data_IF_507908220257
#
_entry.id   IF_507908220257
#
_cell.length_a   1.000
_cell.length_b   1.000
_cell.length_c   1.000
_cell.angle_alpha   90.00
_cell.angle_beta   90.00
_cell.angle_gamma   90.00
#
_symmetry.space_group_name_H-M   'P 1'
#
loop_
_entity.id
_entity.type
_entity.pdbx_description
1 polymer ?
#
# COMPACT_ATOMS: atom_id res chain seq x y z
N UNK A 1 -8.39 52.39 -8.09
CA UNK A 1 -9.58 51.42 -8.80
C UNK A 1 -10.14 50.27 -7.77
N UNK A 2 -10.66 50.08 -6.76
CA UNK A 2 -11.02 49.12 -5.91
C UNK A 2 -11.61 47.71 -6.30
N UNK A 3 -10.62 47.13 -6.76
CA UNK A 3 -10.90 45.93 -7.27
C UNK A 3 -12.44 45.16 -6.01
N UNK A 4 -13.66 45.28 -5.95
CA UNK A 4 -14.20 44.49 -5.45
C UNK A 4 -14.34 43.06 -5.90
N UNK A 5 -13.25 42.37 -6.10
CA UNK A 5 -13.20 40.69 -5.75
C UNK A 5 -14.12 40.38 -5.12
N UNK A 6 -15.52 39.80 -5.15
CA UNK A 6 -16.73 39.36 -4.70
C UNK A 6 -15.70 38.51 -3.67
N UNK A 7 -16.05 38.73 -2.29
CA UNK A 7 -15.30 37.72 -1.42
C UNK A 7 -14.99 36.29 -1.49
N UNK A 8 -16.41 36.00 -2.33
CA UNK A 8 -16.30 34.28 -2.63
C UNK A 8 -15.35 33.81 -3.81
N UNK A 9 -14.92 34.70 -4.76
CA UNK A 9 -13.88 34.71 -5.85
C UNK A 9 -12.51 34.27 -5.24
N UNK A 10 -12.23 35.77 -4.31
CA UNK A 10 -11.23 36.12 -3.15
C UNK A 10 -10.40 34.86 -2.81
N UNK A 11 -11.81 34.40 -2.00
CA UNK A 11 -11.53 33.50 -1.28
C UNK A 11 -10.79 32.05 -1.85
N UNK A 12 -11.70 31.64 -3.02
CA UNK A 12 -11.40 30.77 -3.19
C UNK A 12 -10.13 30.80 -4.33
N UNK A 13 -9.08 31.64 -5.07
CA UNK A 13 -8.33 32.08 -5.20
C UNK A 13 -6.71 32.23 -4.24
N UNK A 14 -7.50 32.45 -3.14
CA UNK A 14 -6.84 32.55 -2.23
C UNK A 14 -6.16 30.76 -1.79
N UNK A 15 -7.23 30.32 -1.35
CA UNK A 15 -6.94 28.71 -0.68
C UNK A 15 -6.43 28.40 -1.68
N UNK A 16 -6.58 28.32 -3.06
CA UNK A 16 -6.03 27.43 -4.10
C UNK A 16 -4.38 27.35 -4.70
N UNK A 17 -4.05 28.90 -3.83
CA UNK A 17 -2.38 28.66 -3.77
C UNK A 17 -1.62 28.14 -2.50
N UNK A 18 -2.40 27.56 -1.52
CA UNK A 18 -1.82 26.77 -0.47
C UNK A 18 -1.27 26.00 -0.98
N UNK A 19 0.11 25.25 -0.09
CA UNK A 19 0.57 24.03 -0.47
C UNK A 19 -0.72 22.85 -0.60
N UNK A 20 -0.56 22.09 -1.41
CA UNK A 20 -0.82 20.95 -1.66
C UNK A 20 -0.43 19.39 -2.06
N UNK A 21 -0.43 18.42 -0.84
CA UNK A 21 0.25 17.47 -1.54
C UNK A 21 -0.18 16.29 -2.45
N UNK A 22 0.28 15.25 -2.80
CA UNK A 22 -1.09 14.27 -3.61
C UNK A 22 -0.30 12.81 -2.87
N UNK A 23 -1.57 12.14 -2.24
CA UNK A 23 -1.80 10.81 -1.58
C UNK A 23 -2.56 10.03 -2.04
N UNK A 24 -2.58 9.19 -1.74
CA UNK A 24 -3.25 7.45 -1.86
C UNK A 24 -3.62 7.59 -0.08
N UNK A 25 -4.75 7.56 0.47
CA UNK A 25 -5.67 7.49 1.13
C UNK A 25 -5.90 6.04 0.84
N UNK A 26 -5.57 5.15 2.51
CA UNK A 26 -6.34 3.89 1.64
C UNK A 26 -6.50 3.55 3.26
N UNK A 27 -7.64 2.24 3.35
CA UNK A 27 -7.84 1.80 4.79
C UNK A 27 -8.79 0.68 4.04
N UNK A 28 -8.58 -0.11 5.29
CA UNK A 28 -9.67 -1.89 5.30
C UNK A 28 -10.48 -1.87 6.66
N UNK A 29 -11.73 -2.73 6.16
CA UNK A 29 -11.75 -3.25 7.30
C UNK A 29 -12.99 -4.72 7.36
N UNK A 30 -12.74 -5.62 7.75
CA UNK A 30 -13.10 -7.01 7.32
C UNK A 30 -11.95 -7.29 5.86
N UNK A 31 -12.98 -7.94 4.84
CA UNK A 31 -12.91 -7.84 3.46
C UNK A 31 -12.73 -6.90 2.43
N UNK A 32 -13.13 -5.62 3.30
CA UNK A 32 -13.60 -4.83 2.24
C UNK A 32 -12.39 -3.87 2.21
N UNK A 33 -11.52 -3.25 1.17
CA UNK A 33 -10.63 -2.04 1.57
C UNK A 33 -10.54 -1.26 0.42
N UNK A 34 -10.33 -0.20 0.39
CA UNK A 34 -10.60 1.34 -0.67
C UNK A 34 -9.60 1.86 -0.57
N UNK A 35 -9.13 2.89 -1.40
CA UNK A 35 -8.39 3.80 -1.83
C UNK A 35 -9.08 5.03 -2.11
N UNK A 36 -8.14 6.38 -2.18
CA UNK A 36 -8.42 7.42 -2.70
C UNK A 36 -7.31 8.62 -2.90
N UNK A 37 -7.78 9.44 -4.22
CA UNK A 37 -6.04 10.55 -4.40
C UNK A 37 -6.91 11.54 -2.92
N UNK A 38 -5.96 12.16 -2.00
CA UNK A 38 -6.13 13.20 -1.72
C UNK A 38 -5.31 14.12 -1.62
N UNK A 39 -5.59 15.03 -1.46
CA UNK A 39 -4.60 16.53 -1.46
C UNK A 39 -3.95 17.62 -0.24
N UNK A 40 -5.21 17.50 0.79
CA UNK A 40 -5.43 18.18 1.78
C UNK A 40 -4.58 17.10 2.91
N UNK A 41 -3.98 16.73 2.94
CA UNK A 41 -2.67 16.29 3.88
C UNK A 41 -1.47 16.76 4.53
N UNK A 42 -1.43 17.49 5.43
CA UNK A 42 -0.60 18.12 6.66
C UNK A 42 -0.21 17.43 8.11
N UNK A 43 1.51 17.00 7.77
CA UNK A 43 1.62 17.13 9.02
C UNK A 43 1.30 17.89 10.48
N UNK A 44 1.04 17.58 11.40
CA UNK A 44 0.35 18.21 12.57
C UNK A 44 1.18 18.30 13.83
N UNK A 45 1.80 17.34 14.02
CA UNK A 45 2.52 17.27 15.38
C UNK A 45 4.23 16.41 15.11
N UNK A 46 5.23 16.64 15.94
CA UNK A 46 6.64 16.14 16.07
C UNK A 46 6.20 14.87 16.72
N UNK A 47 5.60 15.25 17.82
CA UNK A 47 5.52 14.10 19.35
C UNK A 47 4.53 13.77 19.61
N UNK A 48 4.13 12.49 19.79
CA UNK A 48 4.47 11.59 18.50
C UNK A 48 4.15 12.38 17.43
N UNK A 49 4.60 11.77 15.76
CA UNK A 49 4.18 12.22 15.03
C UNK A 49 2.75 11.86 14.35
N UNK A 50 2.22 13.09 14.09
CA UNK A 50 0.69 13.04 13.76
C UNK A 50 0.74 14.47 12.84
N UNK A 51 -0.57 13.32 11.79
CA UNK A 51 -0.64 13.85 10.53
C UNK A 51 -2.37 14.08 10.75
N UNK A 52 -2.85 15.33 9.73
CA UNK A 52 -4.12 15.47 9.55
C UNK A 52 -4.64 15.22 8.01
N UNK A 53 -5.47 14.65 7.52
CA UNK A 53 -5.87 14.80 6.00
C UNK A 53 -7.65 15.36 6.36
N UNK A 54 -7.91 15.76 5.25
CA UNK A 54 -9.38 16.28 4.92
C UNK A 54 -9.67 15.22 3.51
N UNK A 55 -11.03 14.47 4.04
CA UNK A 55 -11.65 13.54 3.28
C UNK A 55 -12.67 13.89 2.75
N UNK A 56 -13.60 14.19 1.55
CA UNK A 56 -14.57 14.76 1.06
C UNK A 56 -15.64 13.68 1.67
N UNK A 57 -16.85 14.36 2.28
CA UNK A 57 -18.22 13.80 2.84
C UNK A 57 -18.95 12.84 1.58
N UNK A 58 -19.18 12.24 2.56
CA UNK A 58 -19.76 10.34 1.90
C UNK A 58 -18.88 9.41 1.23
N UNK A 59 -17.50 9.74 1.39
CA UNK A 59 -16.28 8.62 0.54
C UNK A 59 -16.64 7.66 1.21
N UNK A 60 -16.69 6.29 0.44
CA UNK A 60 -16.60 4.84 0.95
C UNK A 60 -15.73 4.63 1.82
N UNK A 61 -14.70 5.73 1.94
CA UNK A 61 -13.30 5.28 2.86
C UNK A 61 -13.61 5.41 4.15
N UNK A 62 -14.94 6.93 4.47
CA UNK A 62 -15.12 7.39 5.76
C UNK A 62 -15.70 6.01 6.64
N UNK A 63 -16.52 5.21 6.44
CA UNK A 63 -16.87 3.67 7.15
C UNK A 63 -15.28 2.97 7.28
N UNK A 64 -14.35 3.01 6.44
CA UNK A 64 -13.83 1.84 6.29
C UNK A 64 -12.78 2.39 7.95
N UNK A 65 -12.10 3.53 7.68
CA UNK A 65 -11.22 4.10 8.51
C UNK A 65 -12.37 4.22 9.85
N UNK A 66 -12.88 4.86 10.14
CA UNK A 66 -13.95 4.40 11.28
C UNK A 66 -14.17 3.77 11.89
N UNK A 67 -14.04 2.23 11.27
CA UNK A 67 -14.82 1.23 11.55
C UNK A 67 -13.20 0.12 11.89
N UNK A 68 -12.32 0.31 10.95
CA UNK A 68 -10.95 0.08 11.40
C UNK A 68 -10.20 0.60 12.27
N UNK A 69 -10.28 2.14 12.77
CA UNK A 69 -9.29 2.44 13.26
C UNK A 69 -8.27 3.14 12.94
N UNK A 70 -7.64 2.35 11.39
CA UNK A 70 -6.33 2.67 10.90
C UNK A 70 -6.45 3.19 8.99
N UNK A 71 -5.57 4.30 9.13
CA UNK A 71 -5.44 4.78 7.31
C UNK A 71 -4.08 4.62 7.48
N UNK A 72 -3.65 4.54 6.18
CA UNK A 72 -2.07 5.00 5.37
C UNK A 72 -2.42 5.71 4.22
N UNK A 73 -1.33 6.72 4.37
CA UNK A 73 -1.19 7.52 3.30
C UNK A 73 -0.06 7.54 3.00
N UNK A 74 0.27 7.33 1.20
CA UNK A 74 0.32 6.90 0.89
C UNK A 74 1.38 8.28 -0.15
N UNK A 75 2.37 8.61 -0.55
CA UNK A 75 2.97 9.60 -1.28
C UNK A 75 2.97 8.83 -3.04
N UNK A 76 2.27 9.25 -4.14
CA UNK A 76 2.38 8.85 -5.43
C UNK A 76 3.42 9.60 -5.96
N UNK A 77 3.99 9.11 -6.92
CA UNK A 77 5.03 10.14 -7.88
C UNK A 77 4.44 10.35 -9.48
N UNK A 78 4.14 11.43 -9.84
CA UNK A 78 3.35 11.59 -10.97
C UNK A 78 3.86 10.81 -11.82
N UNK A 79 4.64 10.54 -12.40
CA UNK A 79 4.93 9.10 -13.32
C UNK A 79 4.22 7.81 -13.21
N UNK A 80 3.39 7.89 -11.57
CA UNK A 80 2.65 6.74 -11.94
C UNK A 80 0.74 7.07 -11.92
N UNK A 81 1.07 7.00 -13.20
CA UNK A 81 -0.32 6.57 -14.14
C UNK A 81 -1.17 5.92 -13.66
N UNK A 82 -0.76 4.87 -12.87
CA UNK A 82 -1.54 3.54 -12.92
C UNK A 82 -2.24 3.74 -11.57
N UNK A 83 -1.75 3.94 -10.72
CA UNK A 83 -2.39 4.51 -9.28
C UNK A 83 -3.32 5.79 -9.13
N UNK A 84 -2.89 6.13 -9.72
CA UNK A 84 -2.97 7.87 -9.96
C UNK A 84 -4.67 7.72 -11.38
N UNK A 85 -4.80 6.84 -12.05
CA UNK A 85 -5.95 6.73 -12.95
C UNK A 85 -6.85 5.81 -11.90
N UNK A 86 -6.61 4.98 -11.45
CA UNK A 86 -7.27 4.01 -10.51
C UNK A 86 -8.15 4.23 -9.45
N UNK A 87 -7.66 6.09 -8.50
CA UNK A 87 -7.82 5.92 -7.84
C UNK A 87 -8.59 7.33 -7.95
N UNK A 88 -8.35 7.79 -9.02
CA UNK A 88 -9.11 9.02 -9.50
C UNK A 88 -10.19 9.32 -9.31
N UNK A 89 -11.33 8.09 -9.31
CA UNK A 89 -12.51 7.78 -9.36
C UNK A 89 -12.87 7.79 -8.01
N UNK A 90 -14.07 8.05 -7.61
CA UNK A 90 -14.56 7.80 -5.87
C UNK A 90 -14.94 6.58 -6.57
N UNK A 91 -14.12 5.00 -5.92
CA UNK A 91 -14.60 4.07 -6.17
C UNK A 91 -16.13 3.85 -4.83
N UNK A 92 -17.25 3.12 -5.45
CA UNK A 92 -18.11 2.85 -4.65
C UNK A 92 -17.58 1.48 -3.98
N UNK A 93 -17.76 1.17 -2.19
CA UNK A 93 -17.54 -0.16 -1.74
C UNK A 93 -18.09 -1.26 -2.53
N UNK A 94 -18.79 -1.31 -3.19
CA UNK A 94 -20.00 -2.31 -4.05
C UNK A 94 -18.77 -3.35 -5.16
N UNK A 95 -17.57 -2.43 -5.71
CA UNK A 95 -17.25 -3.07 -6.88
C UNK A 95 -15.79 -4.43 -6.39
N UNK A 96 -15.64 -4.49 -7.40
CA UNK A 96 -14.25 -5.23 -7.04
C UNK A 96 -13.09 -4.69 -6.18
N UNK A 97 -12.36 -5.00 -5.87
CA UNK A 97 -11.23 -4.79 -4.83
C UNK A 97 -10.09 -4.30 -5.79
N UNK A 98 -10.11 -2.52 -5.77
CA UNK A 98 -9.09 -1.90 -6.28
C UNK A 98 -8.16 -2.17 -5.78
N UNK A 99 -7.24 -3.18 -5.22
CA UNK A 99 -5.82 -3.46 -4.94
C UNK A 99 -5.56 -4.90 -5.37
N UNK A 100 -6.42 -5.49 -6.05
CA UNK A 100 -6.51 -7.07 -6.62
C UNK A 100 -5.41 -7.00 -8.16
N UNK A 101 -4.55 -7.52 -7.79
CA UNK A 101 -3.11 -7.76 -8.79
C UNK A 101 -2.12 -6.39 -8.51
N UNK A 102 -2.14 -5.74 -7.60
CA UNK A 102 -1.27 -5.08 -7.23
C UNK A 102 -0.34 -5.35 -5.99
N UNK A 103 0.70 -4.93 -5.91
CA UNK A 103 1.76 -5.27 -4.91
C UNK A 103 1.46 -4.61 -3.68
N UNK A 104 1.33 -5.34 -2.40
CA UNK A 104 1.54 -4.77 -1.09
C UNK A 104 2.67 -4.58 -0.60
N UNK A 105 2.78 -3.92 0.65
CA UNK A 105 4.37 -3.36 1.73
C UNK A 105 3.51 -5.18 2.57
N UNK A 106 4.10 -6.08 2.55
CA UNK A 106 3.69 -7.30 3.67
C UNK A 106 3.58 -6.95 5.00
N UNK A 107 4.31 -5.79 5.46
CA UNK A 107 4.10 -4.92 6.44
C UNK A 107 3.12 -4.51 7.12
N UNK A 108 2.05 -4.29 6.09
CA UNK A 108 0.97 -3.40 6.53
C UNK A 108 -0.72 -4.20 6.56
N UNK A 109 -0.32 -5.05 6.91
CA UNK A 109 -1.49 -5.91 6.57
C UNK A 109 -2.88 -5.64 6.69
N UNK A 110 -2.78 -4.43 7.64
CA UNK A 110 -4.20 -3.83 8.23
C UNK A 110 -5.03 -3.12 6.84
N UNK A 111 -3.75 -2.47 6.65
CA UNK A 111 -3.84 -1.80 5.71
C UNK A 111 -3.66 -1.39 4.40
N UNK A 112 -4.24 -1.38 3.05
CA UNK A 112 -3.57 -2.26 1.56
C UNK A 112 -2.66 -0.52 1.72
N UNK A 113 -1.29 -1.03 1.76
CA UNK A 113 -0.06 0.09 1.02
C UNK A 113 0.26 -0.50 -0.28
N UNK A 114 0.04 0.28 -1.34
CA UNK A 114 0.98 -0.31 -2.65
C UNK A 114 2.75 0.01 -2.75
N UNK A 115 3.11 -0.95 -2.97
CA UNK A 115 4.62 -0.55 -2.80
C UNK A 115 5.36 0.34 -3.84
N UNK A 116 4.54 0.84 -4.96
CA UNK A 116 5.04 1.54 -5.83
C UNK A 116 5.18 2.91 -5.23
N UNK A 117 4.53 3.25 -4.12
CA UNK A 117 4.71 4.76 -3.23
C UNK A 117 6.30 5.29 -2.76
N UNK A 118 6.15 6.48 -3.30
CA UNK A 118 7.57 6.78 -3.02
C UNK A 118 7.46 7.02 -1.89
N UNK A 119 6.86 6.70 -0.67
CA UNK A 119 6.82 7.06 1.27
C UNK A 119 5.66 6.78 1.49
N UNK A 120 5.65 5.94 2.76
CA UNK A 120 3.95 6.06 3.11
C UNK A 120 3.78 6.12 4.50
N UNK A 121 2.94 6.09 5.50
CA UNK A 121 2.58 6.13 6.80
C UNK A 121 1.39 5.66 7.39
N UNK A 122 1.29 4.33 7.88
CA UNK A 122 0.39 3.71 8.64
C UNK A 122 0.30 4.80 9.70
N UNK A 123 -1.46 5.08 9.80
CA UNK A 123 -1.56 6.12 11.24
C UNK A 123 -2.80 5.11 11.84
N UNK A 124 -2.93 5.74 13.08
CA UNK A 124 -4.16 4.84 13.99
C UNK A 124 -4.85 6.14 14.12
N UNK A 125 -6.29 6.18 14.11
CA UNK A 125 -6.96 7.30 14.38
C UNK A 125 -7.21 7.48 15.55
N UNK A 126 -6.78 9.16 15.80
CA UNK A 126 -6.95 9.48 16.92
C UNK A 126 -8.42 10.27 17.63
N UNK A 127 -8.49 11.52 15.88
CA UNK A 127 -10.08 12.19 16.51
C UNK A 127 -10.62 12.15 14.88
N UNK A 128 -11.85 11.92 14.59
CA UNK A 128 -12.24 12.00 14.05
C UNK A 128 -13.30 13.80 13.57
N UNK A 129 -13.35 14.42 12.83
CA UNK A 129 -13.98 15.70 13.42
C UNK A 129 -14.82 16.34 12.38
N UNK A 130 -16.12 16.54 12.01
CA UNK A 130 -17.02 16.98 11.05
C UNK A 130 -17.10 18.52 11.13
N UNK A 131 -16.47 19.42 9.95
CA UNK A 131 -15.87 20.92 10.30
C UNK A 131 -17.06 21.60 9.37
N UNK A 132 -19.09 20.94 9.38
CA UNK A 132 -20.20 21.48 9.14
C UNK A 132 -19.60 22.14 7.50
N UNK A 133 -18.26 21.52 6.79
CA UNK A 133 -18.02 21.66 5.34
C UNK A 133 -18.73 20.50 4.66
N UNK A 134 -17.88 20.43 3.41
CA UNK A 134 -17.92 19.30 2.44
C UNK A 134 -16.81 18.02 2.93
N UNK A 135 -15.83 18.90 3.67
CA UNK A 135 -14.80 17.59 3.92
C UNK A 135 -15.50 17.64 5.58
N UNK A 136 -14.64 16.39 5.82
CA UNK A 136 -14.25 15.94 7.19
C UNK A 136 -13.00 15.81 7.17
N UNK A 137 -12.62 15.86 9.01
CA UNK A 137 -10.79 15.91 9.19
C UNK A 137 -10.43 14.63 10.16
N UNK A 138 -9.58 14.03 9.26
CA UNK A 138 -8.91 12.75 10.40
C UNK A 138 -7.60 13.05 11.26
N UNK A 139 -7.28 12.95 12.09
CA UNK A 139 -6.51 13.18 12.35
C UNK A 139 -5.70 11.66 12.68
N UNK A 140 -4.51 11.45 12.25
CA UNK A 140 -3.87 10.30 12.76
C UNK A 140 -2.62 10.03 13.23
N UNK A 141 -2.01 9.23 14.38
CA UNK A 141 -0.59 9.08 14.93
C UNK A 141 -0.07 8.16 14.04
N UNK A 142 0.62 8.78 13.45
CA UNK A 142 1.79 7.55 13.36
C UNK A 142 2.33 6.62 13.54
N UNK A 143 2.30 5.09 13.19
CA UNK A 143 2.41 4.11 13.58
C UNK A 143 3.67 2.83 12.82
N UNK A 144 3.31 3.13 11.76
CA UNK A 144 4.57 2.83 10.95
C UNK A 144 4.77 3.90 9.59
N UNK A 145 5.81 3.48 9.23
CA UNK A 145 6.03 4.35 7.68
C UNK A 145 7.41 3.89 6.91
N UNK A 146 7.83 4.22 5.70
CA UNK A 146 8.66 3.46 4.93
C UNK A 146 8.76 4.15 3.63
N UNK A 147 9.77 4.80 3.19
CA UNK A 147 10.59 5.36 2.11
C UNK A 147 11.44 4.40 1.06
N UNK A 148 10.80 4.76 -0.25
CA UNK A 148 11.61 4.05 -1.06
C UNK A 148 12.40 5.03 -2.54
N UNK A 149 13.39 4.93 -2.15
CA UNK A 149 14.61 5.77 -3.01
C UNK A 149 13.99 5.51 -4.07
N UNK A 150 13.19 5.96 -4.92
CA UNK A 150 13.36 6.03 -6.30
C UNK A 150 13.80 6.23 -7.86
N UNK A 151 14.72 6.55 -6.80
CA UNK A 151 15.92 6.63 -7.92
C UNK A 151 16.16 5.20 -8.78
N UNK A 152 16.29 5.98 -10.03
CA UNK A 152 16.28 4.84 -11.02
C UNK A 152 17.29 3.83 -11.24
N UNK A 153 16.58 3.06 -11.25
CA UNK A 153 17.29 1.41 -11.42
C UNK A 153 18.30 1.37 -12.56
N UNK A 154 19.64 1.89 -12.59
CA UNK A 154 20.94 1.54 -12.75
C UNK A 154 21.69 0.55 -12.00
N UNK A 155 21.51 -1.08 -12.23
CA UNK A 155 21.98 -2.18 -11.88
C UNK A 155 23.62 -2.31 -11.06
N UNK A 156 23.53 -1.65 -9.92
CA UNK A 156 24.80 -1.80 -9.60
C UNK A 156 25.03 -2.91 -8.83
N UNK A 157 25.73 -3.87 -9.77
CA UNK A 157 26.25 -5.23 -9.52
C UNK A 157 27.08 -5.06 -8.07
N UNK A 158 26.72 -5.25 -7.24
CA UNK A 158 27.03 -5.95 -5.59
C UNK A 158 28.53 -6.82 -6.21
N UNK A 159 29.68 -6.03 -6.16
CA UNK A 159 30.73 -6.82 -5.92
C UNK A 159 30.63 -7.43 -4.93
N UNK A 160 30.68 -8.80 -4.14
CA UNK A 160 30.98 -9.29 -2.98
C UNK A 160 32.40 -9.01 -2.51
N UNK A 161 32.72 -8.04 -1.54
CA UNK A 161 33.66 -8.06 -0.65
C UNK A 161 34.03 -9.62 -0.06
N UNK A 162 35.16 -10.10 -0.38
CA UNK A 162 35.81 -11.04 0.27
C UNK A 162 36.31 -10.09 0.93
N UNK A 163 36.71 -10.11 2.29
CA UNK A 163 37.44 -9.68 2.95
C UNK A 163 38.66 -10.93 3.21
N UNK A 164 39.75 -10.49 2.36
CA UNK A 164 40.93 -10.97 2.74
C UNK A 164 41.51 -10.27 3.96
N UNK A 165 41.31 -11.11 5.01
CA UNK A 165 42.58 -11.47 6.16
C UNK A 165 42.36 -12.49 6.92
N UNK A 166 43.00 -13.64 6.69
CA UNK A 166 43.46 -14.44 7.70
C UNK A 166 44.36 -15.28 7.13
N UNK A 167 45.11 -15.97 7.02
CA UNK A 167 46.44 -16.98 7.00
C UNK A 167 47.40 -16.78 8.48
N UNK A 168 47.94 -17.79 8.98
CA UNK A 168 47.78 -19.29 8.32
C UNK A 168 48.19 -20.44 9.29
N UNK A 169 47.71 -21.46 9.05
CA UNK A 169 48.08 -22.35 9.70
C UNK A 169 48.22 -23.90 9.02
N UNK A 170 49.10 -24.67 8.50
CA UNK A 170 49.56 -25.70 7.75
C UNK A 170 49.43 -27.27 8.15
N UNK A 171 48.69 -28.06 7.83
CA UNK A 171 48.93 -29.65 8.17
C UNK A 171 48.55 -30.32 7.06
N UNK A 172 49.37 -30.76 6.70
CA UNK A 172 49.56 -32.39 5.77
C UNK A 172 48.28 -33.08 5.80
N UNK A 173 47.84 -33.58 4.64
CA UNK A 173 47.79 -34.89 4.65
C UNK A 173 47.14 -35.33 3.25
N UNK A 174 47.89 -36.59 2.66
CA UNK A 174 47.80 -37.45 1.55
C UNK A 174 46.36 -37.99 0.89
N UNK A 175 46.04 -38.02 0.04
CA UNK A 175 45.97 -39.11 -0.87
C UNK A 175 44.62 -39.28 -1.81
N UNK A 176 44.70 -39.42 -2.76
CA UNK A 176 43.89 -40.97 -3.76
C UNK A 176 42.38 -40.14 -4.53
N UNK A 177 41.92 -40.02 -5.73
CA UNK A 177 42.38 -40.54 -6.71
C UNK A 177 41.11 -41.55 -6.92
N UNK A 178 39.85 -41.16 -7.98
CA UNK A 178 39.25 -42.79 -8.46
C UNK A 178 38.01 -42.67 -7.91
N UNK A 179 36.83 -42.42 -8.44
CA UNK A 179 36.14 -43.00 -9.67
C UNK A 179 34.94 -43.06 -10.28
N UNK A 180 34.69 -42.97 -11.41
CA UNK A 180 33.57 -43.13 -12.39
C UNK A 180 32.49 -44.06 -12.23
N UNK A 181 31.31 -44.25 -11.88
CA UNK A 181 30.13 -44.58 -12.65
C UNK A 181 28.81 -44.40 -12.03
N UNK A 182 27.72 -43.89 -12.88
CA UNK A 182 26.82 -44.83 -13.81
C UNK A 182 25.61 -44.92 -12.51
N UNK A 183 24.23 -45.11 -13.23
CA UNK A 183 23.60 -44.99 -14.20
C UNK A 183 22.07 -44.92 -14.23
N UNK A 184 21.18 -44.29 -14.99
CA UNK A 184 19.73 -44.18 -15.42
C UNK A 184 19.07 -45.29 -14.33
N UNK A 185 17.68 -44.92 -13.92
CA UNK A 185 16.60 -45.22 -13.60
C UNK A 185 15.48 -44.51 -13.38
N UNK A 186 14.83 -44.24 -14.38
CA UNK A 186 13.31 -43.77 -15.06
C UNK A 186 12.19 -44.85 -14.47
N UNK A 187 10.96 -44.45 -14.02
CA UNK A 187 9.50 -44.62 -14.05
C UNK A 187 8.71 -44.33 -13.64
N UNK A 188 8.06 -43.57 -13.73
CA UNK A 188 6.50 -42.79 -13.08
C UNK A 188 5.66 -44.55 -14.16
N UNK A 189 4.88 -44.73 -14.30
CA UNK A 189 3.00 -43.62 -14.07
C UNK A 189 1.68 -44.92 -13.49
N UNK A 190 0.82 -43.77 -13.30
CA UNK A 190 -0.62 -44.00 -12.99
C UNK A 190 -1.10 -44.80 -11.85
N UNK A 191 -2.17 -44.08 -11.28
CA UNK A 191 -3.81 -44.51 -12.08
C UNK A 191 -4.13 -43.41 -11.01
N UNK A 192 -5.93 -42.89 -11.96
CA UNK A 192 -7.47 -42.33 -12.00
C UNK A 192 -8.01 -42.79 -11.45
N UNK A 193 -8.71 -42.68 -10.55
CA UNK A 193 -10.32 -42.52 -10.33
C UNK A 193 -10.84 -41.05 -9.44
N UNK A 194 -11.74 -40.48 -10.01
CA UNK A 194 -13.26 -40.37 -10.96
C UNK A 194 -13.76 -41.22 -10.09
N UNK A 195 -15.25 -40.16 -9.32
CA UNK A 195 -16.79 -40.24 -9.44
C UNK A 195 -17.15 -38.98 -8.05
N UNK A 196 -17.92 -37.86 -8.82
CA UNK A 196 -19.41 -37.81 -9.14
C UNK A 196 -20.01 -38.39 -8.12
N UNK A 197 -20.51 -37.38 -7.41
CA UNK A 197 -21.99 -37.38 -7.10
C UNK A 197 -22.92 -36.09 -6.62
N UNK A 198 -23.02 -34.99 -7.69
CA UNK A 198 -24.86 -33.94 -7.17
C UNK A 198 -25.63 -35.07 -7.52
N UNK A 199 -26.84 -34.64 -7.13
CA UNK A 199 -27.53 -33.79 -6.59
C UNK A 199 -28.88 -33.99 -5.91
N UNK A 200 -29.37 -33.44 -4.70
CA UNK A 200 -30.67 -33.01 -4.89
C UNK A 200 -31.47 -31.88 -4.05
N UNK A 201 -32.46 -31.26 -4.92
CA UNK A 201 -33.04 -29.97 -4.50
C UNK A 201 -34.02 -30.51 -3.52
N UNK A 202 -34.98 -29.76 -2.69
CA UNK A 202 -36.06 -29.39 -2.17
C UNK A 202 -35.91 -28.82 -1.34
N UNK A 203 -36.74 -27.72 -0.30
CA UNK A 203 -37.49 -26.84 -1.51
C UNK A 203 -38.20 -25.91 0.02
N UNK A 204 -38.83 -24.46 -0.34
CA UNK A 204 -40.15 -24.06 -0.01
C UNK A 204 -40.26 -22.91 1.46
N UNK A 205 -40.39 -22.18 1.43
CA UNK A 205 -40.73 -21.15 2.20
C UNK A 205 -41.44 -21.51 3.98
N UNK A 206 -41.02 -19.92 4.70
CA UNK A 206 -41.87 -19.62 5.44
C UNK A 206 -40.75 -18.07 5.67
#
# INVERSE_FOLDING_TARGET
>A
MTLEIRADSASKVATARMPAGRFLLTSAFGEARNGMIVTQVQKCADEPPTVTVAVRKGHALSPLIRDSGTFALCEIADADLLLSRLFQRPSDLQGDDPFLGHCLVPETQSVPVPTAAASWVVCELIRHLDIEADHEIYIGRVTQAGVHDLTEETPKKSKRRISADATPQALNGKGSRRERRGTDGRAEPGTKAELQEEPTKTGSTN
#
